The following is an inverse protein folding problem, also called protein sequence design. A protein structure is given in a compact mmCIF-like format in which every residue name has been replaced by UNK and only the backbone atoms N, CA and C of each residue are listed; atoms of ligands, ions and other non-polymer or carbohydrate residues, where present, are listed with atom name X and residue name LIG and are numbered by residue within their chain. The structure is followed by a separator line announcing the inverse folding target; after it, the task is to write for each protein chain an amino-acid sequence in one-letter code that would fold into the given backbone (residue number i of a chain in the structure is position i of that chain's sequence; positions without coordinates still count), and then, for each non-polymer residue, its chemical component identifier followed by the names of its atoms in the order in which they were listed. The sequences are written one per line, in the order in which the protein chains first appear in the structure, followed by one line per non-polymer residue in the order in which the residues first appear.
data_IF_592336737116
#
_entry.id   IF_592336737116
#
_cell.length_a   1.000
_cell.length_b   1.000
_cell.length_c   1.000
_cell.angle_alpha   90.00
_cell.angle_beta   90.00
_cell.angle_gamma   90.00
#
_symmetry.space_group_name_H-M   'P 1'
#
loop_
_entity.id
_entity.type
_entity.pdbx_description
1 polymer ?
#
# COMPACT_ATOMS: atom_id res chain seq x y z
N UNK A 1 -40.65 -49.61 2.33
CA UNK A 1 -40.45 -48.23 2.05
C UNK A 1 -39.40 -47.43 2.68
N UNK A 2 -38.23 -48.04 1.96
CA UNK A 2 -37.35 -47.28 3.27
C UNK A 2 -36.80 -45.75 2.57
N UNK A 3 -36.74 -44.82 3.23
CA UNK A 3 -36.98 -43.53 2.97
C UNK A 3 -35.25 -43.39 2.83
N UNK A 4 -34.86 -43.21 1.92
CA UNK A 4 -32.83 -43.12 1.91
C UNK A 4 -32.76 -41.62 2.47
N UNK A 5 -32.25 -41.06 3.44
CA UNK A 5 -31.52 -39.69 3.87
C UNK A 5 -30.55 -39.54 2.93
N UNK A 6 -30.39 -38.65 2.03
CA UNK A 6 -29.26 -38.01 1.62
C UNK A 6 -28.82 -36.64 2.29
N UNK A 7 -27.43 -37.11 2.83
CA UNK A 7 -27.34 -36.05 3.80
C UNK A 7 -26.03 -35.30 3.17
N UNK A 8 -26.32 -34.17 2.63
CA UNK A 8 -25.57 -33.62 1.74
C UNK A 8 -23.92 -33.03 2.72
N UNK A 9 -22.59 -33.25 2.25
CA UNK A 9 -21.48 -32.62 2.73
C UNK A 9 -21.40 -31.97 2.06
N UNK A 10 -21.98 -30.53 2.65
CA UNK A 10 -21.05 -28.76 2.21
C UNK A 10 -19.03 -29.38 2.60
N UNK A 11 -18.97 -29.57 1.52
CA UNK A 11 -17.21 -29.28 1.55
C UNK A 11 -17.25 -27.67 1.85
N UNK A 12 -16.67 -27.02 3.33
CA UNK A 12 -16.51 -25.85 3.26
C UNK A 12 -14.97 -26.07 2.62
N UNK A 13 -14.54 -25.07 1.61
CA UNK A 13 -13.46 -24.86 1.33
C UNK A 13 -12.68 -24.27 2.07
N UNK A 14 -11.66 -24.71 2.29
CA UNK A 14 -10.84 -23.75 2.76
C UNK A 14 -10.59 -22.95 2.61
N UNK A 15 -11.12 -21.62 3.34
CA UNK A 15 -10.39 -20.19 3.14
C UNK A 15 -8.89 -20.15 3.03
N UNK A 16 -8.03 -20.01 2.37
CA UNK A 16 -6.95 -19.50 2.22
C UNK A 16 -6.52 -18.58 2.78
N UNK A 17 -6.59 -18.14 3.92
CA UNK A 17 -6.00 -17.09 4.61
C UNK A 17 -4.30 -16.66 3.95
N UNK A 18 -3.73 -15.71 3.51
CA UNK A 18 -2.98 -15.82 2.42
C UNK A 18 -1.62 -15.78 4.05
N UNK A 19 -0.74 -16.47 3.16
CA UNK A 19 0.07 -16.85 4.45
C UNK A 19 0.62 -15.50 4.61
N UNK A 20 1.11 -15.14 6.47
CA UNK A 20 1.93 -14.24 6.16
C UNK A 20 2.96 -14.03 6.18
N UNK A 21 3.42 -12.96 5.28
CA UNK A 21 4.64 -13.45 4.74
C UNK A 21 5.80 -13.08 5.13
N UNK A 22 5.37 -12.03 6.71
CA UNK A 22 6.25 -12.05 8.26
C UNK A 22 7.01 -14.01 8.49
N UNK A 23 8.25 -13.87 8.06
CA UNK A 23 8.74 -15.30 8.43
C UNK A 23 8.97 -14.89 9.74
N UNK A 24 8.30 -16.13 10.72
CA UNK A 24 9.16 -16.04 12.27
C UNK A 24 10.77 -15.72 12.50
N UNK A 25 10.93 -15.29 13.05
CA UNK A 25 11.98 -15.02 13.74
C UNK A 25 13.02 -13.66 12.52
N UNK A 26 12.02 -13.60 11.98
CA UNK A 26 12.55 -11.91 11.31
C UNK A 26 12.55 -10.75 12.28
N UNK A 27 13.76 -10.59 12.80
CA UNK A 27 13.64 -9.64 14.32
C UNK A 27 14.27 -8.40 13.34
N UNK A 28 13.68 -7.04 13.44
CA UNK A 28 14.62 -5.72 13.13
C UNK A 28 15.11 -5.62 15.00
N UNK A 29 16.65 -5.05 14.34
CA UNK A 29 17.03 -4.57 15.87
C UNK A 29 16.56 -3.39 16.17
N UNK A 30 16.04 -2.65 15.49
CA UNK A 30 15.43 -0.99 15.55
C UNK A 30 14.16 -0.63 15.20
N UNK A 31 13.48 0.59 16.08
CA UNK A 31 11.94 0.49 16.36
C UNK A 31 11.46 0.46 15.33
N UNK A 32 11.50 0.84 13.66
CA UNK A 32 10.88 0.90 12.68
C UNK A 32 10.54 -0.66 12.67
N UNK A 33 11.80 -1.23 12.05
CA UNK A 33 11.48 -2.97 11.76
C UNK A 33 10.77 -3.50 12.81
N UNK A 34 10.61 -3.19 14.44
CA UNK A 34 10.14 -4.17 14.98
C UNK A 34 8.23 -3.80 14.63
N UNK A 35 8.53 -2.46 14.04
CA UNK A 35 6.59 -2.04 13.96
C UNK A 35 6.37 -2.82 12.54
N UNK A 36 7.23 -3.13 11.67
CA UNK A 36 7.00 -3.29 10.39
C UNK A 36 7.03 -4.81 10.23
N UNK A 37 7.51 -5.11 11.22
CA UNK A 37 7.03 -7.07 11.59
C UNK A 37 6.06 -7.31 12.58
N UNK A 38 5.43 -6.19 12.76
CA UNK A 38 4.43 -6.31 13.99
C UNK A 38 4.55 -6.84 15.52
N UNK A 39 5.99 -6.92 15.57
CA UNK A 39 6.23 -7.13 17.04
C UNK A 39 6.47 -5.75 18.36
N UNK A 40 6.17 -4.85 17.93
CA UNK A 40 6.09 -3.61 18.44
C UNK A 40 4.33 -3.34 17.85
N UNK A 41 3.62 -3.04 18.92
CA UNK A 41 2.35 -2.79 18.75
C UNK A 41 1.36 -1.74 19.24
N UNK A 42 2.55 -0.95 20.55
CA UNK A 42 1.83 0.05 21.61
C UNK A 42 2.12 1.11 20.58
N UNK A 43 0.78 1.78 20.54
CA UNK A 43 1.25 2.87 20.19
C UNK A 43 0.63 3.47 18.41
N UNK A 44 0.57 1.88 17.82
CA UNK A 44 0.02 1.38 16.86
C UNK A 44 -1.45 0.86 16.38
N UNK A 45 -2.21 1.93 15.71
CA UNK A 45 -3.09 2.04 15.66
C UNK A 45 -4.03 1.51 14.42
N UNK A 46 -4.84 0.63 13.89
CA UNK A 46 -5.38 0.56 12.56
C UNK A 46 -6.67 1.66 12.40
N UNK A 47 -6.47 1.56 11.18
CA UNK A 47 -7.41 3.06 11.01
C UNK A 47 -8.17 2.67 9.86
N UNK A 48 -9.54 2.62 10.44
CA UNK A 48 -10.79 2.71 9.74
C UNK A 48 -11.58 3.25 8.86
N UNK A 49 -11.49 4.34 9.65
CA UNK A 49 -11.66 5.79 9.20
C UNK A 49 -11.00 7.27 9.28
N UNK A 50 -11.52 8.13 8.35
CA UNK A 50 -10.75 9.34 9.06
C UNK A 50 -10.58 10.24 10.18
N UNK A 51 -11.83 9.41 10.77
CA UNK A 51 -11.89 9.81 12.28
C UNK A 51 -11.12 9.66 13.03
N UNK A 52 -10.73 8.23 12.75
CA UNK A 52 -9.57 7.28 13.58
C UNK A 52 -8.12 8.24 14.06
N UNK A 53 -8.15 8.77 12.85
CA UNK A 53 -7.23 9.97 12.18
C UNK A 53 -6.94 11.22 13.01
N UNK A 54 -8.53 11.78 12.55
CA UNK A 54 -9.18 13.51 12.69
C UNK A 54 -9.33 13.77 14.05
N UNK A 55 -9.73 13.10 14.75
CA UNK A 55 -10.22 13.16 16.39
C UNK A 55 -9.25 13.42 17.24
N UNK A 56 -7.81 12.95 16.72
CA UNK A 56 -7.07 12.88 17.46
C UNK A 56 -5.68 14.52 17.61
N UNK A 57 -6.46 15.28 16.79
CA UNK A 57 -6.51 16.43 16.60
C UNK A 57 -7.42 17.98 16.73
N UNK A 58 -6.90 18.45 16.96
CA UNK A 58 -7.87 19.91 17.42
C UNK A 58 -8.51 20.68 16.40
N UNK A 59 -8.09 20.31 15.30
CA UNK A 59 -8.42 20.65 13.85
C UNK A 59 -8.97 19.93 13.10
N UNK A 60 -10.23 19.16 13.69
CA UNK A 60 -11.10 17.84 13.22
C UNK A 60 -11.96 18.55 11.87
N UNK A 61 -12.14 19.84 12.02
CA UNK A 61 -13.16 20.03 11.12
C UNK A 61 -12.35 20.25 9.31
N UNK A 62 -10.92 20.75 9.88
CA UNK A 62 -10.61 20.64 8.30
C UNK A 62 -10.08 19.29 7.36
N UNK A 63 -10.02 18.34 7.94
CA UNK A 63 -10.30 17.29 7.78
C UNK A 63 -11.83 16.81 7.02
N UNK A 64 -12.33 17.80 6.97
CA UNK A 64 -13.74 17.35 6.32
C UNK A 64 -13.89 17.60 4.47
N UNK A 65 -12.79 18.35 4.03
CA UNK A 65 -12.10 18.89 2.60
C UNK A 65 -11.68 17.28 2.03
N UNK A 66 -10.57 16.70 2.68
CA UNK A 66 -10.54 15.31 2.41
C UNK A 66 -11.13 14.22 2.71
N UNK A 67 -12.27 14.07 3.20
CA UNK A 67 -13.01 12.76 3.81
C UNK A 67 -13.38 11.98 2.88
N UNK A 68 -14.12 12.24 1.84
CA UNK A 68 -14.31 11.47 0.79
C UNK A 68 -13.04 10.73 -0.10
N UNK A 69 -11.92 11.40 -0.67
CA UNK A 69 -11.30 10.80 -0.61
C UNK A 69 -9.90 10.05 -0.35
N UNK A 70 -10.25 10.23 1.17
CA UNK A 70 -9.35 9.35 2.25
C UNK A 70 -10.51 8.20 1.91
N UNK A 71 -11.92 7.97 2.61
CA UNK A 71 -11.88 6.89 2.26
C UNK A 71 -12.75 5.79 1.51
N UNK A 72 -12.44 6.65 0.31
CA UNK A 72 -11.94 5.80 -0.92
C UNK A 72 -11.25 5.18 -1.44
N UNK A 73 -10.08 6.36 -0.88
CA UNK A 73 -8.70 4.83 -0.44
C UNK A 73 -8.42 4.44 -0.02
N UNK A 74 -9.39 4.30 1.42
CA UNK A 74 -9.07 3.44 2.31
C UNK A 74 -10.04 2.07 2.01
N UNK A 75 -11.12 2.53 1.70
CA UNK A 75 -11.51 1.17 1.25
C UNK A 75 -10.89 0.53 -0.21
N UNK A 76 -10.57 1.37 -1.32
CA UNK A 76 -10.13 0.14 -1.96
C UNK A 76 -8.65 -0.08 -1.73
N UNK A 77 -7.55 0.35 -1.24
CA UNK A 77 -6.43 -0.55 -0.27
C UNK A 77 -7.33 -1.63 0.60
N UNK A 78 -8.36 -1.69 1.27
CA UNK A 78 -8.47 -2.67 2.27
C UNK A 78 -9.07 -3.75 1.24
N UNK A 79 -9.97 -3.67 -0.30
CA UNK A 79 -10.50 -4.56 -0.90
C UNK A 79 -9.36 -5.63 -1.74
N UNK A 80 -7.49 -4.87 -1.70
CA UNK A 80 -6.79 -5.40 -1.92
C UNK A 80 -5.70 -6.27 -0.77
N UNK A 81 -6.32 -6.20 0.32
CA UNK A 81 -5.81 -6.63 1.29
C UNK A 81 -4.72 -5.86 2.15
N UNK A 82 -4.17 -4.02 1.93
CA UNK A 82 -3.80 -3.78 2.53
C UNK A 82 -4.52 -3.19 3.47
N UNK A 83 -4.15 -2.87 5.24
CA UNK A 83 -4.00 -2.20 6.17
C UNK A 83 -3.39 -0.96 6.32
N UNK A 84 -4.15 -0.07 6.72
CA UNK A 84 -3.46 1.50 7.50
C UNK A 84 -3.63 1.58 8.46
N UNK A 85 -2.23 1.62 9.05
CA UNK A 85 -2.19 2.07 10.65
C UNK A 85 -1.58 3.38 11.16
N UNK A 86 -2.19 4.03 12.08
CA UNK A 86 -1.39 5.07 12.60
C UNK A 86 -0.05 4.83 13.76
N UNK A 87 0.95 5.44 13.82
CA UNK A 87 1.91 5.06 14.93
C UNK A 87 2.51 5.91 14.97
N UNK A 88 3.04 6.03 16.14
CA UNK A 88 3.78 6.78 16.66
C UNK A 88 5.46 7.53 16.49
N UNK A 89 5.45 8.69 16.36
CA UNK A 89 7.30 8.93 15.89
C UNK A 89 8.17 8.11 16.02
N UNK A 90 8.21 7.26 17.09
CA UNK A 90 9.56 6.81 18.07
C UNK A 90 9.78 5.43 16.75
N UNK A 91 8.76 5.15 16.05
CA UNK A 91 8.73 4.10 15.00
C UNK A 91 9.24 4.55 13.61
N UNK A 92 9.62 6.02 13.77
CA UNK A 92 10.09 6.39 12.29
C UNK A 92 11.65 6.63 12.08
N UNK A 93 12.22 6.47 11.24
CA UNK A 93 13.58 7.33 11.09
C UNK A 93 12.87 9.10 10.88
N UNK A 94 14.26 9.81 11.73
CA UNK A 94 13.55 11.21 11.57
C UNK A 94 13.75 11.85 9.70
N UNK A 95 12.51 12.54 10.02
CA UNK A 95 11.41 13.33 8.70
C UNK A 95 11.07 12.32 7.99
N UNK A 96 10.75 10.94 8.61
CA UNK A 96 9.78 9.95 7.72
C UNK A 96 8.36 10.34 7.58
N UNK A 97 7.39 10.28 6.76
CA UNK A 97 5.92 10.46 6.94
C UNK A 97 4.92 9.28 7.25
N UNK A 98 5.65 8.51 6.49
CA UNK A 98 5.01 6.95 6.09
C UNK A 98 6.15 5.99 5.65
N UNK A 99 5.28 5.04 5.16
CA UNK A 99 5.84 4.08 4.51
C UNK A 99 5.02 3.04 4.29
N UNK A 100 4.80 2.23 2.70
CA UNK A 100 4.40 0.92 2.64
C UNK A 100 5.08 0.18 3.03
N UNK A 101 4.81 -1.20 3.62
CA UNK A 101 5.86 -2.33 3.88
C UNK A 101 5.18 -3.72 3.04
N UNK A 102 5.93 -3.71 1.91
CA UNK A 102 5.53 -4.72 1.24
C UNK A 102 5.04 -6.17 1.05
N UNK A 103 6.48 -6.95 1.94
CA UNK A 103 6.14 -8.16 3.08
C UNK A 103 4.75 -7.92 4.11
N UNK A 104 3.89 -7.12 4.72
CA UNK A 104 3.34 -7.45 5.83
C UNK A 104 1.73 -6.71 4.95
N UNK A 105 1.98 -6.02 3.74
CA UNK A 105 0.80 -4.98 2.70
C UNK A 105 0.60 -3.90 3.77
N UNK A 106 0.86 -3.35 4.54
CA UNK A 106 0.55 -2.28 5.40
C UNK A 106 1.35 -1.35 5.03
N UNK A 107 0.20 -0.30 5.10
CA UNK A 107 0.89 1.69 5.18
C UNK A 107 0.73 1.59 6.47
N UNK A 108 1.79 2.35 6.85
CA UNK A 108 2.27 3.01 8.10
C UNK A 108 2.15 4.40 8.20
N UNK A 109 1.45 5.47 8.61
CA UNK A 109 1.55 6.30 8.92
C UNK A 109 2.21 7.01 10.34
N UNK A 110 3.27 7.99 10.11
CA UNK A 110 3.63 8.67 11.17
C UNK A 110 2.79 10.06 11.92
N UNK A 111 2.11 9.80 12.70
CA UNK A 111 1.23 10.14 13.62
C UNK A 111 1.54 11.77 14.01
N UNK A 112 2.76 12.25 13.92
CA UNK A 112 3.34 13.41 14.11
C UNK A 112 2.92 14.14 13.07
N UNK A 113 2.60 14.30 11.98
CA UNK A 113 2.61 14.76 10.16
C UNK A 113 1.10 14.71 10.39
N UNK A 114 0.11 13.94 10.23
CA UNK A 114 -1.07 13.60 10.47
C UNK A 114 -2.24 14.47 10.71
N UNK A 115 -1.53 15.40 11.40
CA UNK A 115 -2.58 16.48 11.76
C UNK A 115 -2.76 17.45 10.74
N UNK A 116 -2.57 17.72 9.27
CA UNK A 116 -2.29 18.56 8.09
C UNK A 116 -3.28 17.62 7.08
N UNK A 117 -4.29 17.89 6.88
CA UNK A 117 -5.63 17.00 5.87
C UNK A 117 -4.63 16.86 4.41
N UNK A 118 -3.83 18.06 4.18
CA UNK A 118 -3.30 17.97 2.67
C UNK A 118 -1.99 16.87 3.01
N UNK A 119 -1.38 17.15 4.11
CA UNK A 119 0.02 15.82 4.10
C UNK A 119 -0.52 14.16 4.52
N UNK A 120 -1.68 14.20 5.18
CA UNK A 120 -2.48 13.02 4.69
C UNK A 120 -2.83 12.57 3.79
N UNK A 121 -3.47 13.23 3.23
CA UNK A 121 -3.76 13.02 1.56
C UNK A 121 -2.59 12.82 0.72
N UNK A 122 -1.90 13.36 0.46
CA UNK A 122 -0.48 13.20 -0.12
C UNK A 122 0.71 12.04 -0.23
N UNK A 123 0.68 11.72 1.25
CA UNK A 123 0.87 10.45 2.12
C UNK A 123 0.19 9.03 1.20
N UNK A 124 -0.97 9.34 1.82
CA UNK A 124 -2.21 8.25 1.42
C UNK A 124 -1.73 7.79 0.01
N UNK A 125 -1.95 8.82 -0.71
CA UNK A 125 -1.75 8.83 -2.18
C UNK A 125 -0.12 7.67 -2.92
N UNK A 126 1.03 8.88 -1.94
CA UNK A 126 2.06 8.32 -2.26
C UNK A 126 2.59 6.85 -1.24
N UNK A 127 2.26 6.36 -0.50
CA UNK A 127 2.26 5.20 -0.03
C UNK A 127 1.12 4.16 -0.68
N UNK A 128 -0.11 4.38 -1.05
CA UNK A 128 -0.94 3.64 -1.96
C UNK A 128 -0.27 3.78 -3.79
N UNK A 129 0.34 4.34 -4.25
CA UNK A 129 0.82 4.16 -5.47
C UNK A 129 1.96 2.80 -4.95
N UNK A 130 2.85 3.05 -3.94
CA UNK A 130 3.88 1.57 -3.88
C UNK A 130 2.69 0.71 -3.83
N UNK A 131 1.75 0.32 -3.27
CA UNK A 131 1.07 -0.73 -3.24
C UNK A 131 0.38 -1.04 -4.28
N UNK A 132 0.23 0.08 -5.44
CA UNK A 132 -0.18 -0.28 -7.00
C UNK A 132 0.78 -0.94 -7.86
N UNK A 133 2.41 -0.22 -7.44
CA UNK A 133 3.26 -0.90 -8.21
C UNK A 133 3.52 -2.40 -7.39
N UNK A 134 3.14 -2.58 -6.22
CA UNK A 134 3.38 -3.88 -5.65
C UNK A 134 2.64 -4.95 -6.37
N UNK A 135 1.25 -4.48 -6.32
CA UNK A 135 -0.05 -5.51 -7.14
C UNK A 135 0.46 -5.44 -9.10
N UNK A 136 0.99 -4.41 -9.79
CA UNK A 136 1.77 -4.10 -10.60
C UNK A 136 2.57 -5.57 -10.97
N UNK A 137 3.04 -5.74 -10.57
CA UNK A 137 4.23 -6.47 -9.91
C UNK A 137 3.98 -8.00 -9.80
N UNK A 138 2.54 -8.19 -10.10
CA UNK A 138 1.65 -9.50 -10.52
C UNK A 138 0.47 -9.56 -9.73
N UNK A 139 0.61 -9.45 -7.64
CA UNK A 139 0.29 -9.63 -6.93
C UNK A 139 0.56 -9.05 -5.55
N UNK A 140 -0.14 -7.85 -4.54
CA UNK A 140 0.52 -7.81 -3.70
C UNK A 140 1.03 -8.70 -2.54
N UNK A 141 1.31 -10.09 -3.23
CA UNK A 141 1.64 -11.28 -2.09
C UNK A 141 2.98 -11.64 -2.58
N UNK A 142 4.08 -11.33 -3.75
CA UNK A 142 4.93 -11.34 -3.57
C UNK A 142 5.85 -10.58 -3.26
N UNK A 143 5.49 -9.44 -2.29
CA UNK A 143 6.81 -8.82 -2.34
C UNK A 143 7.42 -7.28 -3.23
N UNK A 144 7.02 -7.76 -4.35
CA UNK A 144 7.91 -6.83 -5.28
C UNK A 144 6.98 -5.60 -5.57
N UNK A 145 8.20 -4.78 -6.13
CA UNK A 145 7.57 -3.61 -6.94
C UNK A 145 8.16 -3.27 -8.00
N UNK A 146 6.62 -3.24 -9.16
CA UNK A 146 7.00 -3.00 -10.73
C UNK A 146 6.72 -1.29 -10.87
N UNK A 147 7.24 -0.99 -11.73
CA UNK A 147 7.01 0.46 -12.61
C UNK A 147 5.83 0.45 -12.85
N UNK A 148 4.63 1.17 -13.07
CA UNK A 148 3.65 1.51 -13.10
C UNK A 148 3.39 2.22 -15.05
N UNK A 149 4.08 3.31 -14.80
CA UNK A 149 4.62 4.62 -15.57
C UNK A 149 6.08 4.45 -16.44
N UNK A 150 6.05 4.45 -17.79
CA UNK A 150 7.50 4.95 -18.07
C UNK A 150 7.94 6.23 -17.88
N UNK A 151 9.40 5.88 -17.93
CA UNK A 151 10.11 7.22 -17.08
C UNK A 151 9.96 8.16 -18.04
N UNK A 152 9.88 8.66 -19.22
CA UNK A 152 9.42 9.70 -19.91
C UNK A 152 8.18 10.09 -19.45
N UNK A 153 6.85 9.41 -19.33
CA UNK A 153 5.50 10.17 -18.48
C UNK A 153 5.89 10.60 -17.47
N UNK A 154 6.69 10.17 -16.71
CA UNK A 154 6.92 10.82 -15.31
C UNK A 154 7.28 12.17 -15.26
N UNK A 155 6.79 13.21 -15.00
CA UNK A 155 7.15 14.87 -14.97
C UNK A 155 8.72 14.99 -14.54
N UNK A 156 9.35 15.96 -15.31
CA UNK A 156 10.77 15.78 -14.42
C UNK A 156 10.74 16.29 -13.26
N UNK A 157 10.57 16.75 -12.71
CA UNK A 157 10.60 17.77 -11.90
C UNK A 157 10.56 16.39 -10.77
N UNK A 158 9.32 15.55 -10.47
CA UNK A 158 9.36 14.61 -9.37
C UNK A 158 10.40 13.39 -9.45
N UNK A 159 11.37 13.20 -10.90
CA UNK A 159 12.33 12.78 -11.06
C UNK A 159 13.37 13.27 -10.41
N UNK A 160 13.85 14.35 -10.89
CA UNK A 160 14.40 15.36 -10.31
C UNK A 160 14.69 15.30 -8.30
N UNK A 161 13.37 15.44 -7.63
CA UNK A 161 13.08 15.35 -6.81
C UNK A 161 13.76 14.03 -6.16
N UNK A 162 13.44 13.02 -6.50
CA UNK A 162 13.78 11.46 -6.31
C UNK A 162 15.05 11.50 -6.19
N UNK A 163 15.77 11.73 -6.81
CA UNK A 163 17.09 12.07 -7.37
C UNK A 163 17.88 12.77 -5.84
N UNK A 164 17.56 13.61 -5.36
CA UNK A 164 17.78 14.51 -4.66
C UNK A 164 17.42 13.75 -2.97
N UNK A 165 16.72 12.64 -3.17
CA UNK A 165 16.27 11.99 -1.62
C UNK A 165 16.26 10.79 -1.28
N UNK A 166 16.25 10.01 -2.59
CA UNK A 166 16.27 8.32 -3.05
C UNK A 166 17.78 8.14 -2.84
N UNK A 167 17.98 7.07 -3.04
CA UNK A 167 19.45 6.14 -3.68
C UNK A 167 19.04 5.86 -4.99
N UNK A 168 19.44 5.94 -6.01
CA UNK A 168 19.89 5.82 -7.71
C UNK A 168 18.55 5.00 -8.25
N UNK A 169 18.67 3.47 -7.26
CA UNK A 169 18.25 2.31 -7.65
C UNK A 169 16.27 2.96 -7.13
N UNK A 170 16.62 3.70 -5.84
CA UNK A 170 15.02 3.62 -6.06
C UNK A 170 14.14 4.89 -6.42
N UNK A 171 15.27 6.11 -7.58
CA UNK A 171 14.52 7.35 -8.29
C UNK A 171 13.18 6.70 -9.23
N UNK A 172 12.97 5.76 -9.62
CA UNK A 172 12.25 4.80 -10.79
C UNK A 172 10.83 5.45 -10.24
N UNK A 173 10.91 4.21 -9.20
CA UNK A 173 9.44 4.09 -8.27
C UNK A 173 9.30 5.31 -7.31
N UNK A 174 10.11 6.08 -6.98
CA UNK A 174 9.96 6.80 -5.83
C UNK A 174 9.31 8.15 -6.70
N UNK A 175 9.41 8.22 -7.99
CA UNK A 175 9.45 9.23 -8.38
C UNK A 175 8.03 9.42 -9.10
N UNK A 176 6.86 8.07 -9.61
CA UNK A 176 6.01 7.81 -9.51
C UNK A 176 5.63 8.36 -8.29
N UNK A 177 5.63 7.59 -7.35
CA UNK A 177 4.82 7.75 -6.37
C UNK A 177 4.94 9.27 -5.60
N UNK A 178 6.20 9.81 -5.96
CA UNK A 178 5.85 11.61 -5.67
C UNK A 178 4.57 12.35 -6.51
N UNK A 179 4.37 11.89 -7.64
CA UNK A 179 3.91 12.15 -9.02
C UNK A 179 2.56 11.92 -7.98
N UNK A 180 2.18 10.80 -8.11
CA UNK A 180 1.32 9.96 -7.72
C UNK A 180 0.36 10.70 -6.37
N UNK A 181 1.14 11.06 -5.36
CA UNK A 181 0.86 12.07 -4.20
C UNK A 181 0.44 13.34 -4.39
N UNK A 182 0.79 13.67 -5.66
CA UNK A 182 0.33 15.13 -5.75
C UNK A 182 -1.21 15.20 -7.01
N UNK A 183 -1.55 13.84 -7.08
CA UNK A 183 -2.08 14.11 -8.61
C UNK A 183 -3.45 13.00 -7.73
N UNK A 184 -4.16 14.08 -7.78
CA UNK A 184 -5.77 13.12 -7.02
C UNK A 184 -6.10 12.39 -7.70
N UNK A 185 -6.60 11.67 -7.54
CA UNK A 185 -7.75 10.18 -8.70
C UNK A 185 -6.62 9.23 -8.77
N UNK A 186 -5.46 9.58 -9.05
CA UNK A 186 -4.06 9.09 -9.84
C UNK A 186 -4.04 7.51 -8.58
N UNK A 187 -3.75 7.27 -7.80
CA UNK A 187 -3.45 6.11 -6.80
C UNK A 187 -4.84 5.33 -6.80
N UNK A 188 -5.85 6.15 -6.49
CA UNK A 188 -7.27 5.47 -6.31
C UNK A 188 -7.52 4.79 -7.77
N UNK A 189 -7.73 5.08 -8.77
CA UNK A 189 -7.68 4.34 -9.95
C UNK A 189 -6.93 3.15 -10.33
N UNK A 190 -5.76 3.25 -9.92
CA UNK A 190 -4.35 2.30 -10.04
C UNK A 190 -4.70 1.27 -8.96
N UNK A 191 -5.15 1.52 -7.71
CA UNK A 191 -5.84 0.49 -6.91
C UNK A 191 -7.40 -0.12 -7.13
N UNK A 192 -8.07 0.91 -7.60
CA UNK A 192 -9.17 0.19 -8.26
C UNK A 192 -9.01 -0.80 -9.49
N UNK A 193 -7.60 -0.90 -10.11
CA UNK A 193 -7.54 -1.81 -11.14
C UNK A 193 -7.02 -2.57 -10.90
N UNK A 194 -5.97 -3.22 -9.59
CA UNK A 194 -5.74 -3.61 -8.74
C UNK A 194 -6.73 -4.78 -8.38
N UNK A 195 -7.55 -3.88 -7.54
CA UNK A 195 -8.78 -4.87 -6.92
C UNK A 195 -9.51 -5.58 -7.57
N UNK A 196 -9.72 -5.14 -9.24
CA UNK A 196 -10.34 -5.63 -10.15
C UNK A 196 -9.38 -6.82 -11.11
N UNK A 197 -8.52 -7.26 -10.72
CA UNK A 197 -7.49 -7.92 -11.32
C UNK A 197 -7.13 -7.49 -12.84
N UNK A 198 -6.88 -6.03 -13.02
CA UNK A 198 -7.02 -6.05 -14.34
C UNK A 198 -6.02 -4.45 -14.94
N UNK A 199 -4.98 -4.56 -13.60
CA UNK A 199 -3.81 -3.78 -13.68
C UNK A 199 -2.98 -3.77 -15.46
N UNK A 200 -2.59 -4.66 -15.82
CA UNK A 200 -2.27 -5.16 -16.74
C UNK A 200 -3.18 -5.33 -18.24
N UNK A 201 -4.24 -4.83 -17.73
CA UNK A 201 -5.19 -3.97 -19.34
C UNK A 201 -5.33 -2.40 -18.55
N UNK A 202 -4.94 -1.88 -17.92
CA UNK A 202 -5.26 -0.66 -17.67
C UNK A 202 -4.09 0.45 -17.92
N UNK A 203 -2.61 -0.57 -17.46
CA UNK A 203 -1.57 0.18 -17.87
C UNK A 203 -1.01 -0.69 -18.42
N UNK A 204 0.13 -0.25 -19.53
CA UNK A 204 1.21 -0.98 -20.48
C UNK A 204 2.62 -1.16 -19.19
N UNK A 205 2.63 -2.92 -19.14
CA UNK A 205 3.75 -2.68 -18.63
C UNK A 205 4.98 -2.12 -18.82
N UNK A 206 6.25 -1.04 -18.11
CA UNK A 206 7.05 -0.79 -18.67
C UNK A 206 8.16 -1.91 -18.58
N UNK A 207 9.68 -1.73 -19.17
CA UNK A 207 10.47 -2.66 -19.34
C UNK A 207 11.15 -3.61 -17.90
N UNK A 208 10.82 -3.35 -16.99
CA UNK A 208 10.78 -3.96 -15.59
C UNK A 208 9.59 -5.23 -15.85
N UNK A 209 9.10 -5.15 -16.55
CA UNK A 209 7.82 -5.86 -16.88
C UNK A 209 6.98 -7.42 -16.66
N UNK A 210 5.89 -7.19 -16.54
CA UNK A 210 5.39 -8.81 -16.63
C UNK A 210 6.42 -9.96 -17.51
N UNK A 211 6.72 -9.49 -18.78
CA UNK A 211 7.19 -10.09 -19.39
C UNK A 211 8.83 -10.74 -18.59
N UNK A 212 9.32 -9.84 -18.00
CA UNK A 212 10.77 -9.93 -17.60
C UNK A 212 10.27 -10.64 -15.96
N UNK A 213 9.10 -10.28 -14.97
CA UNK A 213 8.79 -11.00 -14.12
C UNK A 213 8.12 -12.65 -14.49
N UNK A 214 7.97 -13.25 -15.78
CA UNK A 214 7.20 -14.05 -16.18
C UNK A 214 8.57 -15.00 -16.54
N UNK A 215 9.50 -14.24 -17.60
CA UNK A 215 10.62 -14.91 -17.23
C UNK A 215 11.68 -15.69 -16.40
N UNK A 216 11.52 -14.57 -15.45
CA UNK A 216 12.28 -14.80 -14.38
C UNK A 216 11.68 -15.66 -13.05
N UNK A 217 10.15 -16.27 -13.07
CA UNK A 217 9.59 -16.80 -12.26
C UNK A 217 9.05 -16.02 -11.38
N UNK A 218 8.75 -15.00 -11.01
CA UNK A 218 8.03 -14.22 -9.97
C UNK A 218 6.30 -14.19 -10.41
N UNK A 219 6.27 -14.37 -11.53
CA UNK A 219 4.57 -14.19 -11.49
C UNK A 219 4.42 -15.75 -12.42
N UNK A 220 3.16 -16.09 -12.61
CA UNK A 220 2.62 -17.04 -13.65
C UNK A 220 2.24 -16.22 -14.82
N UNK A 221 2.20 -16.99 -15.96
CA UNK A 221 1.72 -16.26 -17.50
C UNK A 221 0.39 -16.11 -17.77
#
# INVERSE_FOLDING_TARGET
MKKLFLALLLAAAPAFAGEDKITKGYNSMDAMGCMLVRECKNDVEEVHSLLDISSQYDNTEEFTSVAHEFNMMLMSMNQVGIKVFLADQRYFPVMHRGVYHTVSNNVYLNRRYMNQPHILMQLMRHEGWHAAQDCMAGTINNSMIAIIKPEEDVPMIWRVMAERTYPASAVPWEAEAQWAGRTAGMTQEALQACAAGEMWKVYEPTPMTREWLVENNYIAE
#
